data_IF_130836136598
#
_entry.id   IF_130836136598
#
_cell.length_a   1.000
_cell.length_b   1.000
_cell.length_c   1.000
_cell.angle_alpha   90.00
_cell.angle_beta   90.00
_cell.angle_gamma   90.00
#
_symmetry.space_group_name_H-M   'P 1'
#
loop_
_entity.id
_entity.type
_entity.pdbx_description
1 polymer ?
#
# COMPACT_ATOMS: atom_id res chain seq x y z
N UNK A 1 7.68 -8.60 -28.24
CA UNK A 1 8.21 -9.40 -27.01
C UNK A 1 8.40 -8.41 -25.99
N UNK A 2 8.04 -8.46 -25.33
CA UNK A 2 7.97 -7.69 -23.50
C UNK A 2 9.51 -8.08 -23.41
N UNK A 3 9.90 -6.82 -23.00
CA UNK A 3 11.41 -6.87 -22.96
C UNK A 3 11.41 -7.38 -21.71
N UNK A 4 12.85 -8.19 -21.57
CA UNK A 4 13.23 -9.61 -20.52
C UNK A 4 13.86 -8.38 -19.43
N UNK A 5 12.75 -8.01 -18.47
CA UNK A 5 14.13 -6.82 -17.36
C UNK A 5 14.28 -8.02 -15.89
N UNK A 6 15.82 -7.37 -15.83
CA UNK A 6 16.57 -8.47 -14.97
C UNK A 6 15.71 -8.09 -13.51
N UNK A 7 16.23 -8.96 -12.82
CA UNK A 7 15.97 -8.78 -11.20
C UNK A 7 16.38 -7.91 -10.43
N UNK A 8 17.42 -7.72 -10.66
CA UNK A 8 18.09 -6.24 -10.34
C UNK A 8 17.47 -4.95 -10.72
N UNK A 9 17.41 -4.53 -11.74
CA UNK A 9 16.39 -3.56 -12.64
C UNK A 9 15.15 -3.62 -11.77
N UNK A 10 14.53 -4.16 -11.62
CA UNK A 10 12.99 -4.28 -10.97
C UNK A 10 13.13 -4.46 -9.46
N UNK A 11 13.88 -4.78 -8.52
CA UNK A 11 14.45 -4.13 -7.46
C UNK A 11 14.80 -2.71 -6.88
N UNK A 12 15.57 -2.26 -8.13
CA UNK A 12 16.10 -1.22 -8.19
C UNK A 12 15.27 0.26 -8.28
N UNK A 13 14.09 -0.25 -9.45
CA UNK A 13 12.79 0.37 -9.29
C UNK A 13 12.09 -0.04 -8.23
N UNK A 14 11.42 -0.94 -7.51
CA UNK A 14 10.72 -1.24 -6.28
C UNK A 14 11.68 0.14 -5.07
N UNK A 15 13.06 -0.49 -4.92
CA UNK A 15 13.39 0.79 -4.06
C UNK A 15 13.39 2.36 -4.19
N UNK A 16 13.34 2.98 -5.34
CA UNK A 16 13.15 4.04 -5.77
C UNK A 16 11.28 4.50 -5.51
N UNK A 17 10.90 3.60 -5.78
CA UNK A 17 9.28 3.65 -5.36
C UNK A 17 9.53 4.15 -3.86
N UNK A 18 9.50 3.10 -3.38
CA UNK A 18 9.01 3.18 -1.70
C UNK A 18 9.81 3.87 -1.47
N UNK A 19 11.14 4.32 -1.73
CA UNK A 19 11.88 6.10 -1.25
C UNK A 19 10.37 6.99 -1.47
N UNK A 20 9.92 7.33 -2.61
CA UNK A 20 9.16 8.32 -2.57
C UNK A 20 8.04 8.02 -2.27
N UNK A 21 7.25 6.92 -2.56
CA UNK A 21 6.33 6.70 -1.65
C UNK A 21 6.07 6.97 0.06
N UNK A 22 7.21 7.08 0.80
CA UNK A 22 7.56 7.51 1.87
C UNK A 22 6.97 9.30 2.19
N UNK A 23 7.62 9.96 1.03
CA UNK A 23 7.80 11.38 1.20
C UNK A 23 6.51 11.93 0.39
N UNK A 24 5.74 10.86 -0.45
CA UNK A 24 4.73 11.92 -1.35
C UNK A 24 3.51 12.16 -0.66
N UNK A 25 2.82 13.36 -0.98
CA UNK A 25 1.33 13.90 -0.46
C UNK A 25 0.38 12.70 -1.00
N UNK A 26 0.40 12.12 -2.23
CA UNK A 26 -0.15 10.75 -2.62
C UNK A 26 0.50 9.82 -3.14
N UNK A 27 0.26 8.56 -1.99
CA UNK A 27 1.38 7.54 -2.26
C UNK A 27 0.71 6.35 -2.47
N UNK A 28 -0.59 6.09 -2.21
CA UNK A 28 -1.13 5.05 -2.55
C UNK A 28 -1.09 4.44 -3.76
N UNK A 29 -0.43 5.13 -5.09
CA UNK A 29 -0.31 4.15 -6.28
C UNK A 29 0.81 3.48 -6.21
N UNK A 30 1.67 4.35 -5.48
CA UNK A 30 3.31 4.41 -5.06
C UNK A 30 3.41 2.83 -4.38
N UNK A 31 2.87 2.67 -3.57
CA UNK A 31 2.48 1.51 -2.43
C UNK A 31 1.82 0.64 -3.50
N UNK A 32 0.90 0.26 -3.80
CA UNK A 32 0.26 -0.64 -4.91
C UNK A 32 0.77 -1.08 -5.63
N UNK A 33 1.78 -0.55 -6.86
CA UNK A 33 3.17 -0.06 -7.53
C UNK A 33 4.12 -1.30 -6.58
N UNK A 34 4.60 -0.97 -6.06
CA UNK A 34 5.28 -1.84 -5.09
C UNK A 34 4.60 -3.38 -4.88
N UNK A 35 3.46 -3.10 -3.98
CA UNK A 35 3.06 -4.84 -3.71
C UNK A 35 2.46 -5.62 -4.96
N UNK A 36 1.96 -4.95 -5.80
CA UNK A 36 2.00 -5.72 -7.00
C UNK A 36 3.21 -6.45 -7.72
N UNK A 37 4.16 -5.63 -7.17
CA UNK A 37 5.36 -5.85 -7.74
C UNK A 37 5.81 -7.11 -7.33
N UNK A 38 6.01 -6.82 -5.76
CA UNK A 38 6.75 -7.94 -5.86
C UNK A 38 6.07 -9.36 -5.51
N UNK A 39 4.60 -9.08 -5.63
CA UNK A 39 3.56 -10.33 -5.03
C UNK A 39 3.69 -11.09 -6.55
N UNK A 40 4.24 -10.09 -7.87
CA UNK A 40 3.95 -11.25 -9.06
C UNK A 40 5.40 -11.80 -9.00
N UNK A 41 6.61 -10.80 -8.54
CA UNK A 41 7.81 -11.43 -8.35
C UNK A 41 7.80 -13.08 -7.55
N UNK A 42 7.35 -12.66 -6.70
CA UNK A 42 7.23 -14.05 -5.87
C UNK A 42 6.56 -14.93 -6.55
N UNK A 43 5.28 -15.03 -7.62
CA UNK A 43 4.40 -15.60 -7.86
C UNK A 43 5.13 -16.34 -9.17
N UNK A 44 6.03 -15.21 -9.83
CA UNK A 44 7.25 -16.08 -10.85
C UNK A 44 8.36 -16.62 -10.66
N UNK A 45 8.70 -16.87 -9.06
CA UNK A 45 9.28 -17.09 -8.89
C UNK A 45 11.14 -16.34 -8.51
N UNK A 46 10.43 -15.29 -8.84
CA UNK A 46 12.11 -14.15 -9.03
C UNK A 46 12.38 -13.69 -7.46
N UNK A 47 11.27 -13.59 -7.10
CA UNK A 47 11.95 -12.81 -5.44
C UNK A 47 11.07 -13.96 -4.32
N UNK A 48 11.87 -14.66 -3.03
CA UNK A 48 11.77 -15.40 -2.21
C UNK A 48 11.12 -14.67 -0.81
N UNK A 49 10.30 -15.44 -0.36
CA UNK A 49 10.29 -15.13 1.22
C UNK A 49 10.85 -16.05 2.28
N UNK A 50 11.71 -15.02 2.60
CA UNK A 50 13.15 -15.52 4.31
C UNK A 50 11.77 -15.84 5.34
N UNK A 51 11.77 -15.32 5.80
CA UNK A 51 10.54 -15.32 6.83
C UNK A 51 9.60 -14.55 7.70
N UNK A 52 10.08 -14.51 8.93
CA UNK A 52 8.59 -13.01 9.78
C UNK A 52 9.52 -11.93 10.60
N UNK A 53 9.80 -11.35 10.34
CA UNK A 53 10.25 -10.18 11.33
C UNK A 53 9.36 -9.83 12.49
N UNK A 54 9.58 -9.31 13.68
CA UNK A 54 8.76 -8.49 14.63
C UNK A 54 8.90 -7.30 14.40
N UNK A 55 7.69 -6.29 14.39
CA UNK A 55 7.91 -5.04 14.03
C UNK A 55 8.34 -4.33 15.83
N UNK A 56 9.54 -3.23 15.30
CA UNK A 56 9.99 -2.78 15.97
C UNK A 56 9.25 -2.37 17.41
N UNK A 57 7.89 -1.79 17.32
CA UNK A 57 7.10 -1.21 18.41
C UNK A 57 5.93 -2.08 18.20
N UNK A 58 5.49 -2.86 18.83
CA UNK A 58 4.61 -3.60 19.03
C UNK A 58 3.32 -3.79 19.53
N UNK A 59 3.64 -2.78 20.26
CA UNK A 59 2.51 -2.19 21.48
C UNK A 59 1.52 -1.11 20.83
N UNK A 60 2.04 -0.46 19.88
CA UNK A 60 1.41 0.88 18.86
C UNK A 60 1.00 0.14 18.15
N UNK A 61 1.63 -0.58 17.32
CA UNK A 61 1.39 -1.83 16.14
C UNK A 61 0.46 -2.84 16.30
N UNK A 62 -0.76 -2.65 15.12
CA UNK A 62 -2.38 -3.26 14.86
C UNK A 62 -1.45 -5.06 14.50
N UNK A 63 -0.03 -4.83 13.68
CA UNK A 63 0.46 -5.65 13.32
C UNK A 63 1.85 -6.09 14.27
N UNK A 64 2.11 -7.25 14.97
CA UNK A 64 3.52 -7.53 15.57
C UNK A 64 3.96 -8.48 14.42
N UNK A 65 3.99 -8.62 13.37
CA UNK A 65 5.27 -9.07 12.69
C UNK A 65 4.86 -8.60 10.70
N UNK A 66 6.09 -8.86 10.24
CA UNK A 66 5.88 -8.14 9.30
C UNK A 66 6.78 -9.49 8.16
N UNK A 67 6.63 -9.74 6.84
CA UNK A 67 7.09 -10.91 5.94
C UNK A 67 8.16 -10.17 5.41
N UNK A 68 9.73 -10.29 5.86
CA UNK A 68 10.61 -10.28 4.92
C UNK A 68 10.71 -10.93 3.18
N UNK A 69 11.00 -10.52 2.23
CA UNK A 69 11.05 -10.56 1.14
C UNK A 69 12.31 -10.33 0.41
N UNK A 70 13.39 -11.26 -0.26
CA UNK A 70 14.40 -10.84 -1.23
C UNK A 70 14.07 -10.98 -2.16
N UNK A 71 14.76 -9.74 -3.02
CA UNK A 71 14.61 -9.48 -4.57
C UNK A 71 15.99 -9.18 -5.07
N UNK A 72 16.47 -10.22 -5.65
CA UNK A 72 18.09 -9.99 -5.95
C UNK A 72 19.02 -9.81 -4.69
N UNK A 73 18.94 -8.32 -4.88
CA UNK A 73 20.21 -7.86 -3.64
C UNK A 73 19.95 -6.79 -2.78
N UNK A 74 18.25 -7.19 -2.62
CA UNK A 74 17.17 -5.96 -1.94
C UNK A 74 16.47 -7.10 -1.19
N UNK A 75 16.54 -6.65 -0.02
CA UNK A 75 15.25 -6.78 0.86
C UNK A 75 13.83 -5.71 1.14
N UNK A 76 12.85 -6.01 1.17
CA UNK A 76 11.46 -5.55 1.07
C UNK A 76 10.73 -6.25 2.26
N UNK A 77 9.71 -5.52 3.43
CA UNK A 77 9.15 -5.59 3.92
C UNK A 77 7.27 -5.83 3.42
N UNK A 78 6.76 -6.48 3.30
CA UNK A 78 5.16 -6.98 3.36
C UNK A 78 4.65 -6.85 4.17
N UNK A 79 3.11 -6.86 4.28
CA UNK A 79 2.37 -7.03 5.17
C UNK A 79 2.34 -8.56 5.32
N UNK A 80 2.09 -9.34 6.33
CA UNK A 80 1.90 -10.86 6.75
C UNK A 80 0.41 -11.14 5.99
N UNK A 81 0.10 -12.73 5.67
CA UNK A 81 -0.92 -13.13 5.05
C UNK A 81 -1.08 -14.40 6.26
N UNK A 82 -2.48 -14.74 6.53
CA UNK A 82 -2.09 -15.88 7.52
C UNK A 82 -1.47 -17.43 7.61
N UNK A 83 -1.31 -17.26 6.21
CA UNK A 83 -0.23 -18.75 5.29
C UNK A 83 1.05 -18.47 5.78
N UNK A 84 1.66 -17.22 5.70
CA UNK A 84 3.09 -16.87 6.21
C UNK A 84 3.24 -17.22 7.40
N UNK A 85 2.55 -17.03 8.18
CA UNK A 85 2.43 -17.75 9.76
C UNK A 85 2.07 -19.03 10.30
N UNK A 86 1.86 -19.95 9.38
CA UNK A 86 2.11 -21.45 9.13
C UNK A 86 2.77 -21.82 8.51
N UNK A 87 3.80 -21.24 7.31
CA UNK A 87 5.31 -21.47 6.46
C UNK A 87 6.03 -20.87 6.29
N UNK A 88 6.50 -19.66 7.00
CA UNK A 88 7.57 -19.67 7.76
C UNK A 88 8.20 -19.45 9.02
N UNK A 89 9.04 -19.11 8.78
CA UNK A 89 9.98 -19.18 10.51
C UNK A 89 10.15 -17.59 10.82
N UNK A 90 10.08 -17.43 11.67
CA UNK A 90 10.61 -16.13 12.71
C UNK A 90 12.16 -15.93 12.74
N UNK A 91 12.14 -15.07 12.27
CA UNK A 91 13.82 -14.51 12.33
C UNK A 91 14.30 -13.57 13.03
N UNK A 92 13.30 -13.25 14.10
CA UNK A 92 13.25 -12.35 15.19
C UNK A 92 13.36 -10.58 15.39
N UNK A 93 14.11 -10.13 15.50
CA UNK A 93 13.92 -8.96 15.54
C UNK A 93 15.12 -8.42 14.21
N UNK A 94 14.44 -7.12 13.33
CA UNK A 94 15.11 -6.54 12.45
C UNK A 94 16.72 -6.24 12.74
N UNK A 95 17.48 -6.79 11.55
CA UNK A 95 19.13 -6.12 11.15
C UNK A 95 19.04 -4.31 10.96
N UNK A 96 19.08 -3.82 12.25
CA UNK A 96 19.49 -2.27 11.96
C UNK A 96 20.82 -1.65 10.78
N UNK A 97 21.37 -2.61 11.02
CA UNK A 97 22.76 -2.76 10.07
C UNK A 97 22.66 -2.53 8.64
N UNK A 98 21.74 -3.69 8.62
CA UNK A 98 21.65 -3.97 7.19
C UNK A 98 20.86 -2.81 6.14
N UNK A 99 21.50 -2.67 5.22
CA UNK A 99 21.07 -1.30 4.31
C UNK A 99 20.78 -1.63 2.25
N UNK A 100 19.69 -1.65 2.27
CA UNK A 100 19.59 -2.25 0.37
C UNK A 100 20.40 -1.53 -0.38
N UNK A 101 21.19 -1.86 -1.16
CA UNK A 101 22.29 -1.11 -2.43
C UNK A 101 21.47 0.00 -2.65
N UNK A 102 22.10 1.47 -2.54
CA UNK A 102 21.77 2.58 -3.07
C UNK A 102 22.17 2.34 -4.58
N UNK A 103 21.07 2.21 -5.71
CA UNK A 103 21.22 2.64 -6.72
C UNK A 103 20.62 3.50 -7.00
N UNK A 104 20.89 4.05 -8.10
CA UNK A 104 20.06 5.52 -8.33
C UNK A 104 18.87 4.99 -9.77
N UNK A 105 17.86 5.13 -9.85
CA UNK A 105 16.74 4.95 -10.66
C UNK A 105 15.94 6.48 -10.67
N UNK A 106 15.31 7.19 -11.28
CA UNK A 106 14.31 8.34 -11.22
C UNK A 106 13.05 7.45 -11.11
N UNK A 107 12.04 8.28 -10.26
CA UNK A 107 10.54 7.76 -10.25
C UNK A 107 9.88 7.91 -11.31
N UNK A 108 10.06 8.34 -12.79
CA UNK A 108 9.79 8.46 -13.47
C UNK A 108 9.65 7.11 -13.88
N UNK A 109 11.11 6.55 -13.96
CA UNK A 109 11.89 5.46 -14.93
C UNK A 109 10.85 4.45 -13.79
N UNK A 110 11.17 4.46 -12.62
CA UNK A 110 10.99 3.38 -11.60
C UNK A 110 9.60 2.83 -12.09
N UNK A 111 8.71 4.22 -12.07
CA UNK A 111 7.13 3.91 -12.04
C UNK A 111 6.68 3.20 -13.59
N UNK A 112 7.35 3.74 -14.92
CA UNK A 112 7.02 3.08 -16.05
C UNK A 112 7.70 1.49 -15.72
N UNK A 113 8.43 1.19 -15.36
CA UNK A 113 8.77 -0.04 -15.59
C UNK A 113 7.85 -0.77 -14.88
N UNK A 114 7.37 -0.37 -13.32
CA UNK A 114 6.47 -1.43 -12.63
C UNK A 114 5.46 -1.55 -13.19
N UNK A 115 4.84 -0.45 -13.99
CA UNK A 115 3.78 -0.44 -14.44
C UNK A 115 3.57 -0.93 -15.48
N UNK A 116 4.46 -1.45 -16.07
CA UNK A 116 5.05 -2.28 -17.47
C UNK A 116 5.09 -3.54 -17.12
N UNK A 117 5.61 -4.17 -16.26
CA UNK A 117 5.68 -5.04 -15.55
C UNK A 117 4.41 -5.58 -14.84
N UNK A 118 3.56 -5.12 -13.74
CA UNK A 118 2.25 -5.49 -13.07
C UNK A 118 0.84 -5.01 -14.20
N UNK A 119 1.24 -4.17 -15.41
CA UNK A 119 0.39 -4.23 -15.81
C UNK A 119 -0.65 -3.02 -15.51
N UNK A 120 -0.37 -2.46 -14.36
CA UNK A 120 -1.36 -0.88 -13.18
C UNK A 120 -0.75 0.12 -13.88
N UNK A 121 -1.73 0.86 -14.52
CA UNK A 121 -1.43 2.21 -14.68
C UNK A 121 -2.38 3.15 -13.84
N UNK A 122 -1.57 4.41 -13.82
CA UNK A 122 -2.07 5.42 -13.22
C UNK A 122 -2.83 6.00 -13.79
N UNK A 123 -3.93 5.60 -14.83
CA UNK A 123 -4.85 5.86 -15.09
C UNK A 123 -6.57 5.54 -14.87
N UNK A 124 -5.87 4.13 -14.56
CA UNK A 124 -6.87 3.28 -13.76
C UNK A 124 -7.16 3.90 -12.40
N UNK A 125 -6.26 4.08 -11.32
CA UNK A 125 -6.41 4.38 -10.10
C UNK A 125 -7.19 5.94 -9.74
N UNK A 126 -7.19 6.72 -11.02
CA UNK A 126 -8.18 7.63 -11.23
C UNK A 126 -9.27 7.67 -11.37
N UNK A 127 -9.52 6.73 -12.14
CA UNK A 127 -11.07 6.44 -12.54
C UNK A 127 -12.10 5.41 -11.98
N UNK A 128 -12.01 5.92 -9.97
CA UNK A 128 -13.38 5.54 -9.61
C UNK A 128 -13.64 6.62 -9.46
N UNK A 129 -14.98 6.66 -10.29
CA UNK A 129 -16.44 8.03 -10.24
C UNK A 129 -17.00 7.98 -8.86
N UNK A 130 -16.28 8.28 -7.78
CA UNK A 130 -17.69 8.92 -6.58
C UNK A 130 -17.80 10.00 -7.08
N UNK A 131 -18.61 10.37 -7.58
CA UNK A 131 -20.39 10.27 -7.23
C UNK A 131 -20.99 10.35 -7.93
N UNK A 132 -21.91 9.11 -7.47
CA UNK A 132 -23.70 9.72 -8.55
C UNK A 132 -23.96 10.76 -8.14
N UNK A 133 -24.20 11.69 -8.84
CA UNK A 133 -25.59 12.42 -8.41
C UNK A 133 -26.78 12.05 -7.66
N UNK A 134 -26.49 12.50 -6.30
CA UNK A 134 -27.93 12.30 -5.94
C UNK A 134 -29.00 12.97 -5.84
N UNK A 135 -30.06 12.22 -6.47
CA UNK A 135 -31.47 13.13 -6.90
C UNK A 135 -32.00 14.46 -5.59
N UNK A 136 -31.67 15.54 -6.77
CA UNK A 136 -32.13 16.61 -5.65
C UNK A 136 -33.22 16.25 -4.83
N UNK A 137 -33.77 15.96 -4.05
CA UNK A 137 -35.53 16.20 -3.19
C UNK A 137 -35.83 17.25 -2.78
N UNK A 138 -36.61 17.55 -4.02
CA UNK A 138 -37.13 19.05 -4.08
C UNK A 138 -37.30 19.36 -2.43
N UNK A 139 -37.05 20.05 -1.91
CA UNK A 139 -37.06 20.61 -0.93
C UNK A 139 -38.49 21.60 -0.67
N UNK A 140 -39.41 20.90 0.14
CA UNK A 140 -40.57 21.29 0.98
C UNK A 140 -40.48 22.63 1.38
N UNK A 141 -41.26 23.43 0.88
CA UNK A 141 -41.30 24.69 2.29
C UNK A 141 -42.16 24.49 3.43
N UNK A 142 -40.74 24.52 4.53
CA UNK A 142 -41.54 24.33 5.93
C UNK A 142 -42.12 25.31 6.25
N UNK A 143 -43.85 24.67 6.71
CA UNK A 143 -45.01 25.85 7.07
C UNK A 143 -44.53 25.79 8.35
N UNK A 144 -44.51 26.95 8.90
CA UNK A 144 -44.06 27.98 9.85
C UNK A 144 -45.71 27.05 10.76
N UNK A 145 -44.92 26.37 11.73
CA UNK A 145 -46.04 25.84 13.20
C UNK A 145 -45.21 26.55 14.36
N UNK A 146 -45.75 27.92 14.93
CA UNK A 146 -46.02 28.54 15.88
C UNK A 146 -46.27 27.73 17.12
N UNK A 147 -45.30 27.08 18.24
CA UNK A 147 -45.66 26.34 19.19
C UNK A 147 -45.63 27.41 20.41
N UNK A 148 -46.95 27.25 20.81
CA UNK A 148 -47.31 28.38 21.89
C UNK A 148 -46.82 27.37 23.60
N UNK A 149 -46.05 28.17 23.96
CA UNK A 149 -45.48 27.83 25.52
C UNK A 149 -46.82 27.63 26.17
N UNK A 150 -46.92 26.26 26.44
CA UNK A 150 -48.04 26.11 27.66
C UNK A 150 -46.83 25.23 28.68
N UNK A 151 -46.66 26.49 29.87
CA UNK A 151 -46.81 25.92 30.83
C UNK A 151 -47.38 25.54 31.80
N UNK A 152 -47.29 23.95 32.06
CA UNK A 152 -47.85 23.35 33.34
C UNK A 152 -47.24 22.68 34.09
N UNK A 153 -47.15 22.38 35.36
CA UNK A 153 -46.49 21.16 36.24
C UNK A 153 -45.51 21.13 36.73
N UNK A 154 -45.19 21.70 37.85
CA UNK A 154 -44.28 21.13 39.05
C UNK A 154 -45.32 21.16 39.96
N UNK A 155 -45.82 19.86 40.29
CA UNK A 155 -45.42 19.42 41.74
C UNK A 155 -44.99 18.93 42.61
#
# INVERSE_FOLDING_TARGET
MKPNRTDEQLAAAIYSVNRHAKTATDNKFLYELKRLTIEKMIETGRAKKLGLHFVKNPRFSQQQSSVLVQCADYYFHLLPKKEDFQSLTHLGHLDDNYRNPQRRMSLNIAKQLLSEYTGLSQTIIKKKPTHAPTPMSKKQPLKNRSYTFGSSYLD
#
